data_IF_289234592826
#
_entry.id   IF_289234592826
#
_cell.length_a   1.000
_cell.length_b   1.000
_cell.length_c   1.000
_cell.angle_alpha   90.00
_cell.angle_beta   90.00
_cell.angle_gamma   90.00
#
_symmetry.space_group_name_H-M   'P 1'
#
loop_
_entity.id
_entity.type
_entity.pdbx_description
1 polymer ?
#
# COMPACT_ATOMS: atom_id res chain seq x y z
N UNK A 1 -0.04 -29.31 14.33
CA UNK A 1 0.08 -28.51 15.52
C UNK A 1 1.18 -28.25 15.82
N UNK A 2 1.67 -27.16 15.44
CA UNK A 2 2.23 -26.07 15.81
C UNK A 2 1.62 -25.19 17.34
N UNK A 3 2.31 -25.33 18.47
CA UNK A 3 2.27 -25.29 19.76
C UNK A 3 2.24 -23.67 19.84
N UNK A 4 1.00 -23.47 20.24
CA UNK A 4 0.37 -21.55 21.07
C UNK A 4 1.21 -21.10 21.13
N UNK A 5 2.01 -21.83 22.50
CA UNK A 5 2.84 -21.18 23.31
C UNK A 5 4.47 -20.55 22.74
N UNK A 6 4.64 -20.82 22.27
CA UNK A 6 6.21 -20.38 21.24
C UNK A 6 5.88 -18.86 20.76
N UNK A 7 4.36 -18.64 20.03
CA UNK A 7 4.00 -17.73 19.92
C UNK A 7 3.55 -16.08 20.80
N UNK A 8 3.28 -16.75 22.03
CA UNK A 8 3.68 -16.06 23.49
C UNK A 8 5.02 -15.21 23.79
N UNK A 9 6.12 -16.53 24.00
CA UNK A 9 7.18 -16.07 24.04
C UNK A 9 8.15 -15.20 23.35
N UNK A 10 7.77 -15.44 22.32
CA UNK A 10 8.12 -14.55 20.90
C UNK A 10 7.71 -12.82 20.75
N UNK A 11 6.59 -12.97 21.72
CA UNK A 11 5.93 -10.94 21.61
C UNK A 11 6.86 -10.53 22.84
N UNK A 12 7.80 -11.19 24.25
CA UNK A 12 8.24 -10.79 24.82
C UNK A 12 10.03 -10.20 24.81
N UNK A 13 10.37 -10.88 24.16
CA UNK A 13 12.12 -11.11 23.62
C UNK A 13 11.86 -9.61 23.54
N UNK A 14 11.21 -8.98 22.36
CA UNK A 14 11.57 -7.49 21.96
C UNK A 14 11.33 -6.34 22.76
N UNK A 15 10.58 -6.56 23.72
CA UNK A 15 10.29 -5.95 24.86
C UNK A 15 11.68 -5.74 25.86
N UNK A 16 11.87 -6.47 25.95
CA UNK A 16 13.32 -6.38 27.17
C UNK A 16 14.39 -5.71 26.03
N UNK A 17 14.54 -6.08 25.06
CA UNK A 17 15.49 -5.60 24.37
C UNK A 17 15.43 -4.12 23.98
N UNK A 18 14.46 -3.68 23.59
CA UNK A 18 13.96 -2.49 23.20
C UNK A 18 14.35 -1.35 24.59
N UNK A 19 13.83 -1.59 26.03
CA UNK A 19 13.87 -1.15 26.90
C UNK A 19 15.39 -0.74 27.21
N UNK A 20 16.39 -2.40 27.24
CA UNK A 20 17.34 -2.18 27.58
C UNK A 20 18.52 -1.64 26.96
N UNK A 21 17.87 -1.74 25.75
CA UNK A 21 18.63 -0.51 24.39
C UNK A 21 18.80 0.60 24.86
N UNK A 22 17.73 1.23 24.70
CA UNK A 22 17.39 2.52 25.54
C UNK A 22 18.10 3.02 27.10
N UNK A 23 17.57 2.19 27.72
CA UNK A 23 18.86 2.42 29.07
C UNK A 23 19.88 2.44 29.20
N UNK A 24 20.68 1.44 28.04
CA UNK A 24 21.64 0.88 28.11
C UNK A 24 23.05 2.06 27.06
N UNK A 25 21.93 3.09 25.98
CA UNK A 25 22.66 3.46 24.66
C UNK A 25 22.28 5.50 25.22
N UNK A 26 21.06 5.80 25.59
CA UNK A 26 20.51 6.73 26.04
C UNK A 26 19.94 7.17 23.98
N UNK A 27 20.04 6.50 23.69
CA UNK A 27 19.68 6.48 21.69
C UNK A 27 17.70 6.78 21.84
N UNK A 28 17.15 7.45 21.49
CA UNK A 28 15.83 7.49 21.13
C UNK A 28 15.24 6.96 19.65
N UNK A 29 16.08 7.09 19.06
CA UNK A 29 15.60 5.79 18.06
C UNK A 29 15.19 4.63 18.15
N UNK A 30 16.44 3.46 18.46
CA UNK A 30 15.28 2.08 18.88
C UNK A 30 14.33 2.32 19.52
N UNK A 31 14.22 2.78 20.87
CA UNK A 31 12.58 3.15 21.52
C UNK A 31 11.73 3.53 20.83
N UNK A 32 11.68 4.51 20.09
CA UNK A 32 10.66 5.00 19.13
C UNK A 32 10.31 4.10 18.10
N UNK A 33 11.50 3.32 17.23
CA UNK A 33 10.78 2.20 16.30
C UNK A 33 10.27 0.82 17.01
N UNK A 34 10.68 0.72 18.22
CA UNK A 34 9.88 -0.47 19.31
C UNK A 34 8.48 -0.26 19.46
N UNK A 35 8.61 1.31 19.63
CA UNK A 35 7.23 1.45 20.03
C UNK A 35 6.09 1.32 19.02
N UNK A 36 6.35 2.22 17.71
CA UNK A 36 5.75 1.81 16.64
C UNK A 36 5.46 0.44 16.14
N UNK A 37 6.99 -0.49 16.20
CA UNK A 37 6.24 -1.83 15.16
C UNK A 37 5.66 -2.36 16.53
N UNK A 38 5.50 -2.72 18.21
CA UNK A 38 4.72 -3.19 18.89
C UNK A 38 3.02 -2.70 18.41
N UNK A 39 3.08 -1.39 18.49
CA UNK A 39 1.42 -0.68 18.39
C UNK A 39 1.13 -1.61 16.49
N UNK A 40 1.98 -1.59 15.61
CA UNK A 40 1.46 -1.88 14.67
C UNK A 40 1.51 -4.02 14.67
N UNK A 41 2.24 -4.50 15.16
CA UNK A 41 1.68 -6.24 15.23
C UNK A 41 1.06 -5.77 16.44
N UNK A 42 0.49 -5.48 17.46
CA UNK A 42 -0.75 -5.32 17.94
C UNK A 42 -2.17 -5.08 17.52
N UNK A 43 -1.68 -4.66 16.95
CA UNK A 43 -3.45 -3.77 16.10
C UNK A 43 -3.11 -4.82 14.99
N UNK A 44 -2.47 -5.32 14.37
CA UNK A 44 -2.63 -6.46 13.46
C UNK A 44 -3.20 -7.54 14.22
N UNK A 45 -2.85 -8.36 15.30
CA UNK A 45 -3.10 -9.16 16.04
C UNK A 45 -5.04 -9.15 16.50
N UNK A 46 -4.86 -7.90 17.42
CA UNK A 46 -6.20 -7.76 17.40
C UNK A 46 -7.21 -7.52 16.40
N UNK A 47 -7.01 -6.95 14.72
CA UNK A 47 -8.03 -7.31 13.69
C UNK A 47 -7.97 -8.55 13.04
N UNK A 48 -6.90 -9.84 12.93
CA UNK A 48 -6.75 -11.15 13.04
C UNK A 48 -8.27 -11.63 13.96
N UNK A 49 -7.90 -11.75 15.06
CA UNK A 49 -8.82 -11.88 16.40
C UNK A 49 -10.08 -11.31 15.88
N UNK A 50 -10.64 -10.16 15.43
CA UNK A 50 -11.71 -9.46 15.48
C UNK A 50 -12.33 -10.23 14.26
N UNK A 51 -11.79 -10.67 13.08
CA UNK A 51 -11.86 -11.23 11.72
C UNK A 51 -12.06 -12.96 12.37
N UNK A 52 -11.58 -13.40 13.30
CA UNK A 52 -11.83 -14.92 13.31
C UNK A 52 -12.90 -15.10 14.72
N UNK A 53 -13.21 -13.98 15.23
CA UNK A 53 -14.25 -14.32 16.42
C UNK A 53 -15.01 -15.01 16.03
N UNK A 54 -15.77 -16.00 16.55
CA UNK A 54 -17.06 -16.94 16.24
C UNK A 54 -18.54 -15.35 16.42
N UNK A 55 -18.73 -15.10 17.76
CA UNK A 55 -19.14 -14.02 18.02
C UNK A 55 -19.76 -13.03 17.32
N UNK A 56 -19.25 -12.39 16.91
CA UNK A 56 -18.84 -11.20 16.25
C UNK A 56 -19.31 -11.78 15.03
N UNK A 57 -19.48 -13.00 14.70
CA UNK A 57 -20.47 -12.99 13.34
C UNK A 57 -22.22 -13.02 13.54
N UNK A 58 -22.95 -12.77 14.50
CA UNK A 58 -24.20 -12.25 15.03
C UNK A 58 -24.43 -11.17 14.75
N UNK A 59 -23.32 -10.37 15.04
CA UNK A 59 -23.79 -8.53 14.44
C UNK A 59 -22.86 -8.34 13.47
N UNK A 60 -22.78 -8.04 12.16
CA UNK A 60 -22.21 -7.85 11.11
C UNK A 60 -21.93 -6.62 10.85
N UNK A 61 -23.49 -5.29 11.34
CA UNK A 61 -22.64 -4.06 11.29
C UNK A 61 -21.81 -3.70 12.41
N UNK A 62 -21.75 -4.26 13.69
CA UNK A 62 -20.87 -4.35 14.74
C UNK A 62 -19.28 -4.66 14.54
N UNK A 63 -19.13 -5.88 13.75
CA UNK A 63 -17.93 -6.14 13.25
C UNK A 63 -17.04 -5.48 12.59
N UNK A 64 -18.26 -4.91 11.31
CA UNK A 64 -17.64 -4.27 10.01
C UNK A 64 -16.98 -2.88 11.11
N UNK A 65 -17.65 -1.87 12.05
CA UNK A 65 -17.52 -0.87 12.53
C UNK A 65 -16.34 -1.25 13.75
N UNK A 66 -16.36 -2.49 14.25
CA UNK A 66 -14.73 -2.68 15.02
C UNK A 66 -13.86 -2.90 14.34
N UNK A 67 -13.56 -3.69 13.26
CA UNK A 67 -12.81 -4.02 12.53
C UNK A 67 -12.47 -2.93 11.52
N UNK A 68 -13.42 -1.62 11.47
CA UNK A 68 -12.86 -0.61 10.76
C UNK A 68 -11.94 0.33 11.88
N UNK A 69 -12.32 0.25 13.24
CA UNK A 69 -11.72 0.71 14.15
C UNK A 69 -10.10 0.66 14.85
N UNK A 70 -10.40 -1.04 14.32
CA UNK A 70 -9.20 -1.72 14.91
C UNK A 70 -8.25 -1.59 13.72
N UNK A 71 -8.30 -0.99 12.76
CA UNK A 71 -8.02 -1.22 11.31
C UNK A 71 -6.42 -0.70 12.03
N UNK A 72 -4.93 -1.66 11.76
CA UNK A 72 -3.95 -1.01 12.02
C UNK A 72 -3.27 0.48 11.58
N UNK A 73 -3.72 1.32 10.69
CA UNK A 73 -2.95 1.73 10.14
C UNK A 73 -3.82 3.66 11.14
N UNK A 74 -5.12 3.28 11.13
CA UNK A 74 -5.68 4.29 12.31
C UNK A 74 -5.21 4.01 13.79
N UNK A 75 -4.85 2.96 14.31
CA UNK A 75 -4.68 2.88 15.65
C UNK A 75 -2.82 3.05 15.57
N UNK A 76 -2.26 2.74 14.50
CA UNK A 76 -1.02 3.07 14.84
C UNK A 76 -0.77 5.01 14.53
N UNK A 77 -1.69 5.75 13.98
CA UNK A 77 -2.01 6.97 13.56
C UNK A 77 -1.90 7.16 14.97
N UNK A 78 -3.39 7.20 16.02
CA UNK A 78 -3.96 7.12 16.80
C UNK A 78 -3.24 7.36 18.22
N UNK A 79 -2.57 6.28 18.43
CA UNK A 79 -1.06 6.22 19.51
C UNK A 79 -0.18 6.95 19.06
N UNK A 80 0.45 7.21 18.27
CA UNK A 80 1.66 7.62 17.39
C UNK A 80 1.17 9.13 17.72
N UNK A 81 0.07 9.84 17.47
CA UNK A 81 -0.32 11.35 17.67
C UNK A 81 -0.18 11.35 19.13
N UNK A 82 -1.01 10.00 20.10
CA UNK A 82 -0.75 10.64 21.77
C UNK A 82 0.60 10.69 21.86
N UNK A 83 1.40 9.54 21.65
CA UNK A 83 2.69 8.84 22.20
C UNK A 83 3.78 10.52 21.63
N UNK A 84 3.61 11.09 20.75
CA UNK A 84 3.82 12.78 20.09
C UNK A 84 3.68 14.14 20.82
N UNK A 85 2.66 13.98 21.38
CA UNK A 85 2.22 14.75 22.77
C UNK A 85 2.88 14.74 24.19
N UNK A 86 2.73 13.41 24.46
CA UNK A 86 3.34 12.72 25.82
C UNK A 86 4.78 13.09 25.29
N UNK A 87 5.55 12.83 24.44
CA UNK A 87 7.02 13.32 24.29
C UNK A 87 7.41 14.70 24.24
N UNK A 88 6.06 15.81 23.62
CA UNK A 88 6.02 17.24 24.01
C UNK A 88 6.36 17.32 25.35
N UNK A 89 5.64 17.21 26.05
CA UNK A 89 5.25 17.42 27.26
C UNK A 89 6.66 16.87 28.08
N UNK A 90 7.28 15.78 27.94
CA UNK A 90 8.29 15.47 28.73
C UNK A 90 9.29 16.33 28.29
N UNK A 91 10.17 16.39 26.74
CA UNK A 91 10.97 17.27 26.39
C UNK A 91 10.90 19.05 26.47
N UNK A 92 9.93 19.28 26.97
CA UNK A 92 9.66 20.78 26.66
C UNK A 92 9.75 21.31 25.53
N UNK A 93 9.35 20.22 24.72
CA UNK A 93 9.81 20.77 22.90
C UNK A 93 8.42 20.81 22.16
N UNK A 94 8.34 22.06 20.95
CA UNK A 94 7.24 21.81 20.15
C UNK A 94 7.26 20.58 19.05
N UNK A 95 5.50 20.35 19.17
CA UNK A 95 5.48 19.18 17.96
C UNK A 95 6.31 19.01 17.08
N UNK A 96 6.55 20.23 16.40
CA UNK A 96 7.08 20.19 15.30
C UNK A 96 8.62 19.74 15.52
N UNK A 97 9.75 19.95 16.57
CA UNK A 97 10.60 19.84 16.69
C UNK A 97 10.59 18.33 16.92
N UNK A 98 9.74 17.47 17.73
CA UNK A 98 9.41 16.35 17.89
C UNK A 98 9.46 15.33 16.64
N UNK A 99 8.92 16.28 15.58
CA UNK A 99 8.39 15.08 14.29
C UNK A 99 9.73 15.25 13.56
N UNK A 100 10.17 16.70 13.46
CA UNK A 100 11.42 16.44 12.69
C UNK A 100 12.30 15.62 12.96
N UNK A 101 12.62 15.64 14.56
CA UNK A 101 13.76 14.71 15.57
C UNK A 101 13.30 13.06 15.26
N UNK A 102 12.00 12.55 14.97
CA UNK A 102 11.73 11.31 14.48
C UNK A 102 11.74 11.35 12.84
N UNK A 103 11.37 11.98 11.50
CA UNK A 103 12.19 11.79 10.48
C UNK A 103 13.27 12.86 10.13
N UNK A 104 14.19 12.92 10.57
CA UNK A 104 15.06 14.22 10.39
C UNK A 104 15.95 14.07 8.84
N UNK A 105 16.02 13.07 8.20
CA UNK A 105 16.48 12.96 6.54
C UNK A 105 14.93 12.83 5.73
N UNK A 106 15.44 13.53 4.33
CA UNK A 106 14.38 13.44 3.46
C UNK A 106 14.84 11.89 2.73
N UNK A 107 16.29 11.37 2.39
CA UNK A 107 16.50 10.04 2.22
C UNK A 107 17.64 9.60 2.87
N UNK A 108 17.86 8.41 2.97
CA UNK A 108 18.18 7.38 3.55
C UNK A 108 20.14 7.85 3.43
N UNK A 109 20.25 8.45 2.01
CA UNK A 109 21.60 8.68 1.31
C UNK A 109 22.25 9.62 2.20
N UNK A 110 21.51 10.97 2.78
CA UNK A 110 21.43 11.68 3.44
C UNK A 110 21.88 11.65 4.96
N UNK A 111 21.45 11.00 5.39
CA UNK A 111 21.42 10.21 6.69
C UNK A 111 23.01 9.89 6.55
N UNK A 112 23.14 8.58 5.77
CA UNK A 112 24.45 8.15 5.77
C UNK A 112 25.78 9.12 5.68
N UNK A 113 25.36 10.23 5.16
CA UNK A 113 26.53 11.55 4.29
C UNK A 113 26.42 11.88 5.50
N UNK A 114 25.97 12.34 6.37
CA UNK A 114 26.20 13.29 7.16
C UNK A 114 26.63 12.02 8.40
N UNK A 115 26.37 11.10 8.66
CA UNK A 115 26.69 10.35 10.14
C UNK A 115 28.19 9.96 9.56
N UNK A 116 28.93 9.26 8.14
CA UNK A 116 30.05 9.45 7.79
C UNK A 116 31.02 10.63 8.20
N UNK A 117 30.33 12.02 8.30
CA UNK A 117 31.29 13.50 8.31
C UNK A 117 31.02 12.73 10.28
N UNK A 118 30.32 12.96 10.67
CA UNK A 118 29.87 13.20 12.05
C UNK A 118 30.26 12.06 12.74
N UNK A 119 30.58 10.68 12.52
CA UNK A 119 31.06 9.13 13.33
C UNK A 119 30.23 9.10 14.90
N UNK A 120 28.82 9.72 14.57
CA UNK A 120 28.16 9.26 15.51
C UNK A 120 26.28 8.89 15.09
N UNK A 121 26.48 7.83 14.67
CA UNK A 121 25.06 7.44 14.09
C UNK A 121 24.22 7.40 14.55
N UNK A 122 23.84 7.41 16.17
CA UNK A 122 23.04 7.61 17.44
C UNK A 122 22.46 8.90 17.40
N UNK A 123 22.95 9.95 17.35
CA UNK A 123 22.54 11.41 16.85
C UNK A 123 21.78 12.03 15.63
N UNK A 124 21.87 10.88 14.51
CA UNK A 124 21.37 11.79 13.12
C UNK A 124 20.42 10.64 12.37
N UNK A 125 19.89 9.47 13.41
CA UNK A 125 18.68 8.73 12.47
C UNK A 125 17.39 8.60 13.50
N UNK A 126 16.03 9.43 12.69
CA UNK A 126 15.38 8.96 13.69
C UNK A 126 14.53 7.39 12.90
N UNK A 127 13.58 7.43 14.18
CA UNK A 127 12.78 5.72 13.86
C UNK A 127 11.55 6.09 12.76
N UNK A 128 11.62 7.39 11.72
CA UNK A 128 11.15 7.76 10.26
C UNK A 128 11.75 7.57 9.63
N UNK A 129 13.52 7.75 9.37
CA UNK A 129 14.36 7.19 8.59
C UNK A 129 14.35 6.11 8.51
N UNK A 130 14.43 5.35 9.25
CA UNK A 130 14.12 3.51 9.52
C UNK A 130 13.29 3.33 8.79
N UNK A 131 11.84 3.80 9.08
CA UNK A 131 10.88 3.44 8.12
C UNK A 131 11.16 3.13 6.77
N UNK A 132 11.03 4.78 6.92
CA UNK A 132 11.63 5.23 4.85
C UNK A 132 12.79 3.96 4.08
N UNK A 133 13.67 3.48 4.90
CA UNK A 133 14.25 3.07 4.62
C UNK A 133 14.15 1.34 4.28
N UNK A 134 12.65 0.59 5.18
CA UNK A 134 12.16 -0.32 4.73
C UNK A 134 11.50 -0.44 3.73
N UNK A 135 10.90 0.73 3.41
CA UNK A 135 9.75 1.27 2.20
C UNK A 135 10.74 1.24 1.27
N UNK A 136 11.87 1.66 0.84
CA UNK A 136 12.76 1.56 0.03
C UNK A 136 13.23 0.47 -0.55
N UNK A 137 13.70 -0.31 0.28
CA UNK A 137 14.01 -1.92 0.09
C UNK A 137 12.49 -2.67 0.00
N UNK A 138 11.62 -2.39 0.24
CA UNK A 138 10.15 -3.13 -0.18
C UNK A 138 9.56 -2.87 -1.70
N UNK A 139 10.15 -1.42 -2.13
CA UNK A 139 10.14 -0.99 -3.38
C UNK A 139 11.07 -1.69 -4.58
N UNK A 140 12.36 -1.99 -3.77
CA UNK A 140 13.13 -2.69 -4.53
C UNK A 140 12.69 -3.63 -5.09
N UNK A 141 12.42 -4.63 -3.83
CA UNK A 141 11.88 -5.82 -3.93
C UNK A 141 10.64 -6.44 -4.89
N UNK A 142 9.51 -5.20 -4.80
CA UNK A 142 8.58 -5.06 -5.69
C UNK A 142 9.08 -5.10 -7.21
N UNK A 143 10.09 -4.19 -7.03
CA UNK A 143 10.92 -3.99 -9.01
C UNK A 143 11.57 -4.86 -9.09
N UNK A 144 12.31 -6.08 -8.42
CA UNK A 144 12.97 -7.31 -8.82
C UNK A 144 11.89 -8.32 -8.92
N UNK A 145 10.53 -8.10 -8.40
CA UNK A 145 9.90 -9.04 -8.65
C UNK A 145 8.76 -8.74 -10.22
N UNK A 146 9.05 -7.27 -10.38
CA UNK A 146 8.38 -6.91 -11.68
C UNK A 146 9.29 -7.38 -12.65
N UNK A 147 10.77 -7.01 -12.53
CA UNK A 147 11.98 -7.39 -13.73
C UNK A 147 11.89 -9.29 -13.69
N UNK A 148 11.44 -10.37 -12.57
CA UNK A 148 11.21 -11.66 -12.86
C UNK A 148 9.92 -11.80 -13.96
N UNK A 149 9.22 -10.92 -14.01
CA UNK A 149 7.81 -11.55 -15.31
C UNK A 149 8.23 -10.21 -16.02
N UNK A 150 9.10 -9.57 -16.77
CA UNK A 150 9.64 -8.77 -17.32
C UNK A 150 8.84 -9.41 -18.67
N UNK A 151 9.47 -10.24 -19.51
CA UNK A 151 8.68 -10.76 -20.72
C UNK A 151 7.25 -10.76 -20.86
N UNK A 152 6.44 -10.91 -20.29
CA UNK A 152 4.95 -11.36 -19.49
C UNK A 152 4.79 -10.02 -19.47
N UNK A 153 4.70 -9.02 -18.69
CA UNK A 153 4.74 -8.17 -18.99
C UNK A 153 4.70 -6.99 -20.53
N UNK A 154 6.20 -7.24 -20.88
CA UNK A 154 6.49 -6.48 -21.89
C UNK A 154 5.61 -7.05 -22.79
N UNK A 155 5.04 -8.54 -23.41
CA UNK A 155 3.86 -8.64 -24.07
C UNK A 155 2.42 -7.77 -23.94
N UNK A 156 2.37 -7.57 -22.63
CA UNK A 156 0.87 -7.06 -22.51
C UNK A 156 1.47 -5.05 -21.79
N UNK A 157 2.15 -4.82 -21.78
CA UNK A 157 2.31 -3.47 -21.52
C UNK A 157 1.50 -2.27 -22.01
N UNK A 158 1.37 -1.82 -23.76
CA UNK A 158 0.49 -1.49 -24.31
C UNK A 158 -0.88 -1.85 -24.11
N UNK A 159 -1.19 -2.51 -23.54
CA UNK A 159 -2.74 -3.05 -23.30
C UNK A 159 -2.99 -1.95 -21.97
N UNK A 160 -1.64 -2.38 -20.59
CA UNK A 160 -1.77 -1.68 -19.37
C UNK A 160 -1.53 -0.58 -19.27
N UNK A 161 -0.96 -0.02 -20.60
CA UNK A 161 -0.76 1.58 -20.21
C UNK A 161 -1.80 2.28 -20.83
N UNK A 162 -2.71 1.57 -21.78
CA UNK A 162 -3.79 2.27 -22.53
C UNK A 162 -5.33 2.47 -21.92
N UNK A 163 -4.79 1.09 -21.06
CA UNK A 163 -6.23 1.03 -20.03
C UNK A 163 -5.60 1.95 -18.57
N UNK A 164 -4.58 1.75 -18.21
CA UNK A 164 -4.44 2.94 -17.39
C UNK A 164 -4.59 4.51 -17.54
N UNK A 165 -4.30 4.79 -18.59
CA UNK A 165 -4.44 5.96 -19.52
C UNK A 165 -6.17 6.73 -19.33
N UNK A 166 -6.54 5.90 -20.28
CA UNK A 166 -8.11 5.92 -20.25
C UNK A 166 -8.86 5.99 -19.11
N UNK A 167 -8.35 4.69 -17.86
CA UNK A 167 -8.92 4.95 -16.35
C UNK A 167 -8.60 6.14 -15.70
N UNK A 168 -7.44 6.58 -15.34
CA UNK A 168 -6.83 7.59 -14.94
C UNK A 168 -7.56 9.00 -15.42
N UNK A 169 -7.67 9.04 -16.54
CA UNK A 169 -8.55 10.66 -16.84
C UNK A 169 -10.23 10.21 -17.39
N UNK A 170 -10.54 9.39 -16.87
CA UNK A 170 -12.06 8.86 -16.29
C UNK A 170 -12.11 9.12 -14.79
N UNK A 171 -11.35 8.65 -14.22
CA UNK A 171 -11.33 8.52 -12.33
C UNK A 171 -11.18 10.02 -12.30
N UNK A 172 -10.14 10.93 -12.78
CA UNK A 172 -9.56 12.18 -12.09
C UNK A 172 -11.39 13.54 -12.36
N UNK A 173 -12.30 13.32 -13.87
CA UNK A 173 -12.83 13.98 -14.37
C UNK A 173 -14.13 13.69 -13.46
N UNK A 174 -14.56 11.98 -13.24
CA UNK A 174 -15.56 11.81 -12.91
C UNK A 174 -15.52 11.76 -11.62
N UNK A 175 -14.45 11.37 -10.92
CA UNK A 175 -14.58 11.48 -9.03
C UNK A 175 -14.67 13.23 -8.42
N UNK A 176 -14.31 14.38 -9.27
CA UNK A 176 -14.44 15.52 -9.09
C UNK A 176 -16.21 15.69 -9.72
N UNK A 177 -16.47 15.21 -10.68
CA UNK A 177 -17.63 15.65 -10.88
C UNK A 177 -18.87 15.21 -9.80
N UNK A 178 -18.32 14.16 -9.54
CA UNK A 178 -19.68 12.98 -8.60
C UNK A 178 -18.96 13.96 -7.12
N UNK A 179 -18.27 14.71 -6.55
CA UNK A 179 -17.97 15.74 -5.20
C UNK A 179 -18.30 16.46 -5.44
N UNK A 180 -18.72 17.47 -6.59
CA UNK A 180 -19.56 18.45 -6.79
C UNK A 180 -20.92 18.39 -6.79
N UNK A 181 -21.43 17.25 -7.28
CA UNK A 181 -22.56 16.80 -6.88
C UNK A 181 -22.83 16.43 -5.76
N UNK A 182 -21.99 15.96 -4.56
CA UNK A 182 -22.63 15.86 -3.22
C UNK A 182 -22.75 17.29 -2.55
N UNK A 183 -22.19 18.49 -3.36
CA UNK A 183 -21.75 19.49 -2.81
C UNK A 183 -20.79 20.15 -1.75
N UNK A 184 -19.67 19.26 -2.14
CA UNK A 184 -18.71 19.71 -1.88
C UNK A 184 -17.85 20.78 -1.93
N UNK A 185 -17.08 21.61 -1.54
CA UNK A 185 -16.63 23.42 -2.04
C UNK A 185 -15.24 22.84 -3.15
N UNK A 186 -14.81 23.88 -4.22
CA UNK A 186 -14.12 23.65 -4.75
C UNK A 186 -13.23 22.62 -4.89
N UNK A 187 -12.57 23.67 -3.71
CA UNK A 187 -11.09 23.14 -2.97
C UNK A 187 -11.22 21.60 -2.72
N UNK A 188 -12.37 21.33 -2.26
CA UNK A 188 -12.72 19.78 -1.48
C UNK A 188 -12.69 18.92 -2.74
N UNK A 189 -13.67 19.44 -3.91
CA UNK A 189 -13.88 18.22 -4.77
C UNK A 189 -12.71 18.14 -5.76
N UNK A 190 -12.05 18.82 -5.63
CA UNK A 190 -10.38 18.73 -6.48
C UNK A 190 -9.68 17.14 -5.61
N UNK A 191 -10.01 17.40 -4.41
CA UNK A 191 -9.18 15.96 -3.39
C UNK A 191 -9.71 15.14 -3.81
N UNK A 192 -10.56 14.86 -4.99
CA UNK A 192 -10.91 13.47 -4.81
C UNK A 192 -10.40 13.17 -6.68
N UNK A 193 -9.67 14.25 -7.38
CA UNK A 193 -8.57 13.91 -8.32
C UNK A 193 -8.15 12.76 -8.04
N UNK A 194 -7.47 12.58 -7.16
CA UNK A 194 -6.32 12.02 -6.83
C UNK A 194 -6.55 10.70 -5.68
N UNK A 195 -7.62 10.50 -5.23
CA UNK A 195 -8.26 9.72 -4.35
C UNK A 195 -7.70 8.14 -4.03
N UNK A 196 -7.60 8.05 -5.72
CA UNK A 196 -7.23 6.51 -5.64
C UNK A 196 -5.48 6.25 -6.09
N UNK A 197 -4.95 7.57 -5.90
CA UNK A 197 -3.37 7.71 -6.02
C UNK A 197 -2.70 7.64 -4.78
N UNK A 198 -1.52 7.16 -4.80
CA UNK A 198 -0.63 7.09 -3.44
C UNK A 198 0.07 8.29 -3.03
N UNK A 199 -0.32 8.18 -1.91
CA UNK A 199 -0.03 9.96 -1.00
C UNK A 199 1.34 10.70 -1.62
N UNK A 200 2.01 10.03 -1.76
CA UNK A 200 3.16 10.26 -2.67
C UNK A 200 3.04 11.38 -3.52
N UNK A 201 2.19 10.67 -4.59
CA UNK A 201 2.12 11.04 -5.93
C UNK A 201 0.56 11.96 -5.80
N UNK A 202 0.12 11.57 -4.73
CA UNK A 202 -1.43 12.82 -4.89
C UNK A 202 -0.90 14.28 -4.59
N UNK A 203 0.16 14.50 -3.48
CA UNK A 203 0.55 15.73 -3.44
C UNK A 203 0.94 16.83 -4.57
N UNK A 204 1.53 16.23 -5.30
CA UNK A 204 2.03 17.29 -6.13
C UNK A 204 1.10 17.21 -7.42
N UNK A 205 0.23 16.07 -7.43
CA UNK A 205 -0.97 16.85 -8.40
C UNK A 205 -2.02 17.76 -7.69
N UNK A 206 -2.34 18.03 -5.89
CA UNK A 206 -2.66 18.65 -5.00
C UNK A 206 -2.36 19.56 -5.19
N UNK A 207 -1.20 20.09 -5.57
CA UNK A 207 -0.37 21.47 -5.56
C UNK A 207 -0.50 21.81 -6.84
N UNK A 208 -0.45 21.21 -8.06
CA UNK A 208 -1.20 21.96 -9.69
C UNK A 208 -2.32 22.46 -9.49
N UNK A 209 -3.34 21.59 -8.64
CA UNK A 209 -4.46 22.14 -9.07
C UNK A 209 -4.91 22.77 -8.15
N UNK A 210 -4.37 22.87 -6.77
CA UNK A 210 -4.44 23.68 -5.41
C UNK A 210 -5.95 23.20 -5.20
N UNK A 211 -5.63 21.72 -4.79
CA UNK A 211 -6.98 21.17 -4.01
C UNK A 211 -6.46 20.84 -2.82
N UNK A 212 -6.92 20.58 -1.95
CA UNK A 212 -7.24 20.01 -0.95
C UNK A 212 -6.18 19.05 0.02
N UNK A 213 -5.16 19.21 0.08
CA UNK A 213 -3.87 17.75 0.46
C UNK A 213 -4.42 17.22 1.78
N UNK A 214 -5.27 17.99 2.84
CA UNK A 214 -5.68 16.72 3.72
C UNK A 214 -6.85 16.03 3.57
N UNK A 215 -7.87 16.54 2.72
CA UNK A 215 -8.62 15.69 2.18
C UNK A 215 -8.48 14.92 1.47
N UNK A 216 -7.69 14.77 -0.01
CA UNK A 216 -7.14 14.07 -0.30
C UNK A 216 -6.25 13.01 0.64
N UNK A 217 -5.66 13.28 1.41
CA UNK A 217 -4.83 11.94 2.47
C UNK A 217 -5.93 11.02 2.91
N UNK A 218 -6.69 11.68 3.54
CA UNK A 218 -8.22 11.45 3.88
C UNK A 218 -8.96 10.14 3.49
N UNK A 219 -8.81 10.53 1.85
CA UNK A 219 -9.65 9.93 0.82
C UNK A 219 -8.39 8.82 0.74
N UNK A 220 -7.59 8.95 0.41
CA UNK A 220 -6.23 8.14 0.10
C UNK A 220 -6.30 6.70 1.22
N UNK A 221 -6.03 7.28 2.51
CA UNK A 221 -6.27 6.33 3.67
C UNK A 221 -7.32 5.61 3.49
N UNK A 222 -8.73 6.38 3.68
CA UNK A 222 -10.15 5.74 3.46
C UNK A 222 -10.03 4.62 2.49
N UNK A 223 -10.04 4.59 0.86
CA UNK A 223 -9.70 3.60 0.39
C UNK A 223 -8.97 2.96 0.35
N UNK A 224 -7.44 2.77 0.76
CA UNK A 224 -6.48 1.61 1.03
C UNK A 224 -7.25 0.72 2.16
N UNK A 225 -7.87 1.59 3.59
CA UNK A 225 -8.65 0.74 4.49
C UNK A 225 -9.86 0.08 4.37
N UNK A 226 -10.83 0.62 3.31
CA UNK A 226 -11.69 -0.07 2.93
C UNK A 226 -11.14 -1.17 1.91
N UNK A 227 -9.87 -0.82 1.50
CA UNK A 227 -9.37 -2.59 0.30
C UNK A 227 -8.91 -3.55 1.54
N UNK A 228 -8.19 -3.11 2.67
CA UNK A 228 -8.12 -4.05 3.50
C UNK A 228 -9.19 -5.14 3.97
N UNK A 229 -10.35 -4.42 4.15
CA UNK A 229 -11.46 -5.06 4.47
C UNK A 229 -12.18 -5.90 3.57
N UNK A 230 -12.35 -5.07 2.45
CA UNK A 230 -12.90 -5.71 1.49
C UNK A 230 -12.08 -7.08 0.39
N UNK A 231 -10.74 -7.35 0.79
CA UNK A 231 -9.34 -7.93 0.08
C UNK A 231 -10.02 -8.98 -0.19
N UNK A 232 -10.44 -9.91 0.83
CA UNK A 232 -10.92 -11.62 0.50
C UNK A 232 -12.25 -11.92 -0.31
N UNK A 233 -13.35 -10.73 -0.59
CA UNK A 233 -14.21 -10.30 -1.02
C UNK A 233 -14.41 -9.97 -2.48
N UNK A 234 -13.25 -9.56 -2.86
CA UNK A 234 -12.79 -8.68 -4.16
C UNK A 234 -11.82 -9.72 -4.57
N UNK A 235 -10.89 -10.24 -3.98
CA UNK A 235 -10.04 -11.38 -4.89
C UNK A 235 -11.26 -12.73 -5.16
N UNK A 236 -12.29 -12.84 -4.31
CA UNK A 236 -13.53 -13.84 -4.78
C UNK A 236 -13.98 -13.53 -5.68
N UNK A 237 -14.22 -12.42 -5.67
CA UNK A 237 -15.16 -11.65 -7.15
C UNK A 237 -14.04 -11.58 -8.73
N UNK A 238 -12.68 -11.34 -8.36
CA UNK A 238 -11.60 -11.07 -9.44
C UNK A 238 -10.95 -12.92 -9.91
N UNK A 239 -11.68 -13.76 -9.19
CA UNK A 239 -11.25 -15.52 -9.55
C UNK A 239 -9.96 -15.24 -10.02
N UNK A 240 -9.18 -14.58 -8.73
CA UNK A 240 -7.96 -15.37 -8.99
C UNK A 240 -7.78 -16.55 -8.11
N UNK A 241 -7.67 -17.34 -8.97
CA UNK A 241 -7.42 -18.84 -8.87
C UNK A 241 -6.10 -18.98 -9.35
N UNK A 242 -5.02 -18.38 -8.90
CA UNK A 242 -3.93 -18.70 -9.99
C UNK A 242 -3.06 -20.58 -9.24
N UNK A 243 -3.58 -21.09 -8.69
CA UNK A 243 -2.86 -22.05 -8.38
C UNK A 243 -2.66 -23.51 -9.53
N UNK A 244 -2.74 -22.75 -10.65
CA UNK A 244 -2.69 -23.72 -11.64
C UNK A 244 -1.73 -23.86 -12.79
N UNK A 245 -0.84 -22.20 -12.70
CA UNK A 245 0.09 -22.20 -13.88
C UNK A 245 1.60 -23.00 -13.53
N UNK A 246 1.52 -23.47 -12.31
CA UNK A 246 3.17 -24.02 -12.14
C UNK A 246 3.21 -25.44 -11.84
N UNK A 247 2.29 -26.43 -12.31
CA UNK A 247 2.46 -27.27 -12.72
C UNK A 247 2.94 -27.46 -14.50
N UNK A 248 4.02 -27.52 -14.60
CA UNK A 248 5.04 -28.19 -15.74
C UNK A 248 6.29 -27.84 -15.57
N UNK A 249 6.55 -28.52 -14.97
CA UNK A 249 8.47 -28.91 -14.97
C UNK A 249 8.79 -29.32 -16.57
N UNK A 250 9.70 -28.31 -17.18
CA UNK A 250 10.33 -28.74 -18.13
C UNK A 250 11.14 -30.19 -18.08
N UNK A 251 10.62 -31.27 -17.75
CA UNK A 251 11.22 -32.87 -17.93
C UNK A 251 10.85 -33.28 -19.45
N UNK A 252 11.82 -33.22 -20.62
CA UNK A 252 12.52 -34.01 -21.24
C UNK A 252 13.04 -35.29 -20.97
N UNK A 253 12.31 -36.47 -21.09
CA UNK A 253 12.87 -37.92 -21.68
C UNK A 253 11.50 -38.64 -21.74
N UNK A 254 11.97 -39.26 -22.57
CA UNK A 254 11.02 -39.78 -23.26
C UNK A 254 10.07 -41.44 -22.84
N UNK A 255 9.26 -41.65 -22.61
CA UNK A 255 9.00 -42.89 -24.12
C UNK A 255 7.14 -42.83 -23.89
N UNK A 256 6.62 -43.71 -25.14
CA UNK A 256 5.17 -44.17 -25.15
C UNK A 256 4.12 -43.66 -25.09
N UNK A 257 4.22 -43.45 -26.65
CA UNK A 257 2.54 -43.94 -27.14
C UNK A 257 0.97 -43.84 -26.85
N UNK A 258 0.33 -43.22 -26.90
CA UNK A 258 -1.03 -42.98 -27.00
C UNK A 258 -1.57 -42.09 -27.78
N UNK A 259 -2.33 -42.44 -29.27
CA UNK A 259 -3.18 -41.47 -30.04
C UNK A 259 -4.90 -41.42 -29.17
N UNK A 260 -4.82 -40.09 -29.26
CA UNK A 260 -6.03 -39.17 -28.72
C UNK A 260 -6.24 -38.15 -29.54
N UNK A 261 -8.19 -38.18 -30.14
CA UNK A 261 -7.67 -36.78 -30.68
C UNK A 261 -8.08 -35.42 -30.79
N UNK A 262 -7.51 -34.67 -31.66
CA UNK A 262 -7.37 -33.26 -31.90
C UNK A 262 -7.64 -32.01 -30.62
N UNK A 263 -7.07 -31.80 -29.96
CA UNK A 263 -6.67 -30.51 -28.75
C UNK A 263 -7.11 -29.56 -30.03
N UNK A 264 -8.06 -28.80 -30.61
CA UNK A 264 -8.27 -27.90 -31.18
C UNK A 264 -8.77 -26.52 -30.05
N UNK A 265 -9.37 -26.53 -29.08
CA UNK A 265 -9.70 -26.21 -27.49
C UNK A 265 -8.69 -25.51 -26.80
N UNK A 266 -7.55 -25.26 -27.05
CA UNK A 266 -6.78 -24.72 -25.94
C UNK A 266 -5.81 -23.37 -25.64
N UNK A 267 -6.74 -22.66 -27.18
CA UNK A 267 -5.50 -21.86 -27.12
C UNK A 267 -6.83 -20.30 -27.03
N UNK A 268 -7.85 -20.64 -26.99
CA UNK A 268 -9.02 -19.74 -26.57
C UNK A 268 -9.15 -19.52 -25.28
N UNK A 269 -9.12 -20.67 -24.65
CA UNK A 269 -8.94 -20.55 -23.14
C UNK A 269 -7.94 -20.10 -22.23
N UNK A 270 -6.18 -20.06 -23.24
CA UNK A 270 -5.23 -19.58 -22.02
C UNK A 270 -5.12 -18.31 -22.36
N UNK A 271 -5.71 -17.86 -23.67
CA UNK A 271 -5.84 -16.17 -23.80
C UNK A 271 -6.39 -15.81 -22.75
N UNK A 272 -7.73 -16.37 -22.48
CA UNK A 272 -9.04 -15.75 -22.20
C UNK A 272 -8.36 -15.59 -20.29
N UNK A 273 -7.51 -16.73 -19.97
CA UNK A 273 -7.57 -16.83 -18.20
C UNK A 273 -6.33 -15.97 -18.23
N UNK A 274 -4.99 -15.37 -19.08
CA UNK A 274 -4.12 -14.61 -18.86
C UNK A 274 -5.20 -12.76 -18.82
N UNK A 275 -6.22 -12.94 -20.09
CA UNK A 275 -6.55 -11.47 -19.60
C UNK A 275 -7.00 -11.40 -18.81
N UNK A 276 -7.96 -12.72 -17.76
CA UNK A 276 -8.81 -12.13 -16.57
C UNK A 276 -7.66 -11.89 -15.15
N UNK A 277 -5.97 -12.91 -15.62
CA UNK A 277 -4.62 -12.42 -14.37
C UNK A 277 -4.39 -10.89 -14.73
N UNK A 278 -4.38 -10.66 -15.39
CA UNK A 278 -4.44 -8.56 -15.92
C UNK A 278 -5.13 -7.99 -15.86
N UNK A 279 -6.89 -8.06 -16.57
CA UNK A 279 -7.44 -7.15 -15.61
C UNK A 279 -7.59 -7.18 -13.84
N UNK A 280 -7.60 -8.07 -13.36
CA UNK A 280 -7.62 -8.32 -12.02
C UNK A 280 -6.53 -7.69 -11.59
N UNK A 281 -4.81 -7.79 -12.02
CA UNK A 281 -4.09 -7.13 -11.30
C UNK A 281 -4.30 -5.48 -11.61
N UNK A 282 -4.80 -5.24 -12.79
CA UNK A 282 -5.27 -3.81 -12.86
C UNK A 282 -6.14 -3.05 -11.86
N UNK A 283 -7.11 -3.76 -11.73
CA UNK A 283 -8.20 -3.63 -10.82
C UNK A 283 -7.74 -3.39 -9.45
N UNK A 284 -6.53 -4.40 -8.96
CA UNK A 284 -6.28 -4.52 -7.70
C UNK A 284 -4.82 -3.24 -7.41
N UNK A 285 -4.24 -2.96 -8.55
CA UNK A 285 -3.40 -1.81 -8.86
C UNK A 285 -3.90 -0.32 -8.73
N UNK A 286 -4.72 -0.19 -9.02
CA UNK A 286 -5.78 1.22 -9.51
C UNK A 286 -6.35 1.34 -8.23
N UNK A 287 -7.41 0.28 -7.54
CA UNK A 287 -7.74 0.54 -6.20
C UNK A 287 -7.38 0.20 -4.99
N UNK A 288 -6.39 -0.32 -4.75
CA UNK A 288 -6.07 -1.12 -3.60
C UNK A 288 -4.18 -0.30 -3.55
N UNK A 289 -3.76 -0.43 -4.42
CA UNK A 289 -2.47 0.05 -4.46
C UNK A 289 -1.40 -1.00 -3.65
N UNK A 290 -0.56 -0.47 -3.10
CA UNK A 290 0.32 -1.01 -2.59
C UNK A 290 -0.23 -2.16 -1.33
N UNK A 291 -1.42 -2.32 -0.78
CA UNK A 291 -1.56 -3.03 -0.03
C UNK A 291 -2.51 -4.19 -0.44
N UNK A 292 -3.48 -4.04 -1.64
CA UNK A 292 -3.53 -5.03 -2.54
C UNK A 292 -2.31 -5.82 -3.45
N UNK A 293 -1.76 -5.36 -3.54
CA UNK A 293 -0.01 -6.11 -4.27
C UNK A 293 0.46 -6.65 -3.15
N UNK A 294 0.28 -6.55 -2.11
CA UNK A 294 1.02 -7.10 -0.74
C UNK A 294 0.30 -8.50 -0.75
N UNK A 295 -1.08 -8.16 -0.85
CA UNK A 295 -2.00 -9.50 -0.63
C UNK A 295 -2.35 -10.22 -1.84
N UNK A 296 -1.68 -10.04 -2.65
CA UNK A 296 -1.61 -10.51 -4.06
C UNK A 296 0.21 -11.51 -4.01
N UNK A 297 1.01 -11.04 -3.07
CA UNK A 297 2.11 -11.64 -3.04
C UNK A 297 2.59 -12.51 -1.91
N UNK A 298 1.48 -12.13 -1.06
CA UNK A 298 0.75 -13.34 0.15
C UNK A 298 -0.12 -14.62 -0.53
N UNK A 299 -0.45 -14.45 -1.71
CA UNK A 299 -0.74 -15.78 -2.16
C UNK A 299 -0.01 -16.15 -3.40
N UNK A 300 0.77 -15.74 -3.06
CA UNK A 300 2.16 -16.12 -4.61
C UNK A 300 1.52 -16.01 -6.19
N UNK A 301 0.15 -14.95 -6.51
CA UNK A 301 -0.46 -14.97 -7.56
C UNK A 301 0.59 -14.11 -8.55
N UNK A 302 0.45 -14.05 -9.95
CA UNK A 302 1.05 -13.95 -11.42
C UNK A 302 0.70 -12.22 -11.17
N UNK A 303 -0.93 -12.50 -10.39
CA UNK A 303 -1.93 -10.56 -10.62
C UNK A 303 -0.54 -9.63 -10.06
N UNK A 304 0.28 -10.12 -8.90
CA UNK A 304 1.30 -9.01 -8.33
C UNK A 304 2.02 -8.08 -9.41
N UNK A 305 2.48 -8.39 -10.56
CA UNK A 305 3.08 -7.97 -11.17
C UNK A 305 2.47 -6.74 -11.95
N UNK A 306 1.10 -7.29 -12.55
CA UNK A 306 0.15 -6.51 -13.35
C UNK A 306 -0.30 -5.46 -12.30
N UNK A 307 -0.19 -5.39 -11.10
CA UNK A 307 -0.85 -4.84 -9.71
C UNK A 307 0.06 -3.92 -9.95
N UNK A 308 1.71 -4.47 -9.27
CA UNK A 308 2.22 -2.97 -8.98
C UNK A 308 2.71 -2.49 -10.51
N UNK A 309 2.48 -2.16 -11.68
CA UNK A 309 3.20 -1.82 -12.84
C UNK A 309 1.76 -0.70 -12.86
N UNK A 310 0.45 -1.30 -13.12
CA UNK A 310 -0.99 -0.37 -13.08
C UNK A 310 -0.94 0.52 -12.11
N UNK A 311 -0.62 0.42 -10.56
CA UNK A 311 -0.23 1.03 -9.86
C UNK A 311 0.64 2.15 -10.49
N UNK A 312 1.71 1.91 -10.45
CA UNK A 312 2.67 2.84 -10.95
C UNK A 312 1.91 3.76 -12.46
N UNK A 313 2.05 3.56 -13.11
CA UNK A 313 1.32 3.67 -14.17
C UNK A 313 0.13 4.77 -13.95
N UNK A 314 -0.50 4.29 -13.26
CA UNK A 314 -2.40 4.80 -13.17
C UNK A 314 -1.41 6.25 -12.21
N UNK A 315 -1.03 5.81 -11.51
CA UNK A 315 -0.33 7.51 -10.26
C UNK A 315 0.48 8.63 -11.18
N UNK A 316 1.69 7.73 -12.41
CA UNK A 316 2.30 8.71 -12.81
C UNK A 316 1.28 9.45 -14.25
N UNK A 317 0.10 8.91 -14.52
CA UNK A 317 -0.80 9.28 -15.50
C UNK A 317 -1.44 10.35 -15.07
N UNK A 318 -1.50 10.34 -13.83
CA UNK A 318 -2.62 11.21 -13.07
C UNK A 318 -1.91 12.50 -12.53
N UNK A 319 -0.53 12.26 -11.96
CA UNK A 319 0.60 13.71 -11.73
C UNK A 319 0.45 14.29 -12.90
N UNK A 320 0.67 13.07 -14.47
CA UNK A 320 1.07 13.87 -15.64
C UNK A 320 -0.15 14.97 -16.38
N UNK A 321 -1.22 14.18 -16.15
CA UNK A 321 -2.67 14.81 -16.64
C UNK A 321 -3.06 16.44 -15.91
N UNK A 322 -2.27 16.35 -14.70
CA UNK A 322 -2.69 16.80 -13.50
C UNK A 322 -1.45 18.30 -13.64
N UNK A 323 -0.34 18.28 -14.34
CA UNK A 323 0.50 18.75 -14.88
C UNK A 323 0.30 19.55 -16.14
N UNK A 324 -0.82 18.91 -17.36
CA UNK A 324 -1.12 19.65 -18.42
C UNK A 324 -1.92 21.39 -17.50
N UNK A 325 -1.66 21.98 -17.94
CA UNK A 325 -2.40 23.34 -18.33
C UNK A 325 -3.91 23.17 -18.21
N UNK A 326 -4.36 22.28 -19.71
CA UNK A 326 -5.68 22.29 -20.32
C UNK A 326 -6.25 22.00 -18.85
N UNK A 327 -5.81 20.25 -18.71
CA UNK A 327 -6.41 19.86 -17.96
C UNK A 327 -7.26 20.03 -16.55
N UNK A 328 -5.88 21.08 -15.86
CA UNK A 328 -6.23 21.58 -14.78
C UNK A 328 -7.12 22.65 -14.89
N UNK A 329 -7.29 23.61 -15.65
CA UNK A 329 -8.13 24.65 -16.04
C UNK A 329 -9.91 24.09 -15.96
N UNK A 330 -9.56 22.49 -17.08
CA UNK A 330 -11.01 21.73 -17.10
C UNK A 330 -11.28 21.62 -15.72
N UNK A 331 -10.42 21.25 -15.04
CA UNK A 331 -10.84 20.26 -13.48
C UNK A 331 -11.43 21.46 -12.38
N UNK A 332 -10.49 22.62 -12.41
CA UNK A 332 -11.14 23.93 -12.14
C UNK A 332 -12.21 24.09 -12.28
N UNK A 333 -12.02 24.18 -13.00
CA UNK A 333 -13.94 24.74 -14.27
C UNK A 333 -15.18 23.62 -13.73
N UNK A 334 -14.69 22.22 -13.77
CA UNK A 334 -15.83 21.26 -13.26
C UNK A 334 -16.38 21.03 -11.67
N UNK A 335 -15.10 21.55 -11.19
CA UNK A 335 -14.92 22.24 -9.73
C UNK A 335 -15.64 23.09 -9.29
N UNK A 336 -16.08 24.15 -10.11
CA UNK A 336 -16.57 25.48 -9.77
C UNK A 336 -18.19 25.32 -10.36
N UNK A 337 -18.78 24.15 -11.03
CA UNK A 337 -20.24 24.56 -11.46
C UNK A 337 -20.48 23.14 -10.22
#
# INVERSE_FOLDING_TARGET
>A
MLNRDHISKAADVPRIAGAFVYLATGVEMPFDAMYFTLIWTCSLQLLRSLKVSSGLLRFPRLRLALTLFANPVLLTSGFGTVYFWIKTFFANATIDQVVTNFRRHRTFAEAVIHTAEDHNPGAHIGAGDLSCLILDAGILCLGMKMFEYRHELASSFYSIVSTCAIIATTSIFVNVAIARRIGLESDEALAFAAKSVTIALGVPTMQQVNGSMTLMSALCILSGMLFQMSGDYLFRILRINDQKVRKQPRNGSGSDTEKGPRERSGKDDRSGEETKIVAAGVTVGINAAAMGTAHLIERDSTAMAYSALSMTIFGGMTVALTALPGVSYLLVFLASR
#
